data_IF_881434423738
#
_entry.id   IF_881434423738
#
_cell.length_a   1.000
_cell.length_b   1.000
_cell.length_c   1.000
_cell.angle_alpha   90.00
_cell.angle_beta   90.00
_cell.angle_gamma   90.00
#
_symmetry.space_group_name_H-M   'P 1'
#
loop_
_entity.id
_entity.type
_entity.pdbx_description
1 polymer ?
#
# COMPACT_ATOMS: atom_id res chain seq x y z
N UNK A 1 3.15 21.32 -6.83
CA UNK A 1 4.27 21.08 -6.00
C UNK A 1 5.23 20.17 -6.85
N UNK A 2 5.18 18.96 -7.78
CA UNK A 2 6.12 18.62 -8.62
C UNK A 2 6.78 19.73 -9.77
N UNK A 3 6.39 20.64 -10.42
CA UNK A 3 6.93 21.30 -11.09
C UNK A 3 7.54 22.40 -10.22
N UNK A 4 6.87 23.43 -9.23
CA UNK A 4 7.27 24.20 -8.62
C UNK A 4 8.94 23.56 -8.04
N UNK A 5 9.12 22.50 -7.48
CA UNK A 5 10.26 21.85 -6.85
C UNK A 5 11.04 21.57 -7.67
N UNK A 6 10.83 21.03 -8.93
CA UNK A 6 11.77 21.20 -10.27
C UNK A 6 12.04 22.06 -10.88
N UNK A 7 11.25 23.25 -10.85
CA UNK A 7 11.78 24.53 -11.45
C UNK A 7 13.19 24.81 -9.88
N UNK A 8 12.81 24.85 -8.67
CA UNK A 8 13.90 25.32 -8.05
C UNK A 8 15.27 24.35 -7.94
N UNK A 9 14.94 23.10 -8.29
CA UNK A 9 15.94 22.24 -8.65
C UNK A 9 16.93 22.88 -9.73
N UNK A 10 16.08 23.11 -10.78
CA UNK A 10 17.09 23.64 -11.82
C UNK A 10 17.56 25.19 -11.72
N UNK A 11 16.79 25.76 -10.79
CA UNK A 11 17.19 27.37 -10.46
C UNK A 11 18.46 26.97 -9.91
N UNK A 12 18.83 26.34 -8.88
CA UNK A 12 19.72 26.26 -7.84
C UNK A 12 20.75 25.03 -8.80
N UNK A 13 20.47 24.40 -9.54
CA UNK A 13 21.43 23.60 -10.35
C UNK A 13 22.18 22.06 -9.66
N UNK A 14 20.81 21.57 -8.83
CA UNK A 14 20.85 20.48 -7.85
C UNK A 14 20.57 19.50 -9.02
N UNK A 15 21.65 18.47 -8.49
CA UNK A 15 22.25 17.15 -9.08
C UNK A 15 21.37 16.01 -8.30
N UNK A 16 20.61 16.10 -7.50
CA UNK A 16 20.02 14.86 -6.72
C UNK A 16 18.72 15.32 -5.87
N UNK A 17 17.80 15.07 -5.88
CA UNK A 17 16.71 15.01 -4.47
C UNK A 17 16.93 14.08 -3.32
N UNK A 18 16.84 14.50 -2.61
CA UNK A 18 16.72 13.95 -1.21
C UNK A 18 15.39 13.89 -0.67
N UNK A 19 14.71 12.91 0.17
CA UNK A 19 13.20 13.01 0.24
C UNK A 19 13.27 12.24 1.55
N UNK A 20 13.20 13.04 2.86
CA UNK A 20 13.22 12.56 4.15
C UNK A 20 11.49 12.70 4.50
N UNK A 21 10.95 12.17 4.91
CA UNK A 21 9.75 11.49 5.47
C UNK A 21 8.77 10.18 5.19
N UNK A 22 7.63 10.34 4.88
CA UNK A 22 6.48 9.60 4.37
C UNK A 22 6.47 9.19 3.28
N UNK A 23 5.07 8.10 2.40
CA UNK A 23 5.01 7.66 1.39
C UNK A 23 4.70 9.32 0.56
N UNK A 24 3.96 10.13 1.47
CA UNK A 24 3.36 11.39 0.33
C UNK A 24 4.76 12.02 0.29
N UNK A 25 5.96 12.59 0.98
CA UNK A 25 7.07 13.42 0.84
C UNK A 25 8.27 12.15 -0.58
N UNK A 26 8.04 10.86 -0.08
CA UNK A 26 9.07 10.14 -1.06
C UNK A 26 8.42 10.37 -2.39
N UNK A 27 7.14 10.64 -2.70
CA UNK A 27 6.45 10.21 -3.84
C UNK A 27 6.58 11.80 -4.58
N UNK A 28 6.48 12.36 -3.56
CA UNK A 28 6.93 14.21 -4.33
C UNK A 28 8.22 13.67 -4.40
N UNK A 29 8.93 13.83 -3.87
CA UNK A 29 10.47 13.53 -4.38
C UNK A 29 10.72 12.53 -5.48
N UNK A 30 10.17 11.88 -5.86
CA UNK A 30 10.27 11.14 -7.04
C UNK A 30 9.63 12.36 -8.37
N UNK A 31 8.64 12.34 -7.85
CA UNK A 31 8.09 13.68 -8.77
C UNK A 31 8.40 14.78 -9.13
N UNK A 32 9.44 15.44 -8.41
CA UNK A 32 10.56 16.23 -8.87
C UNK A 32 11.42 16.38 -8.92
N UNK A 33 12.14 15.01 -8.67
CA UNK A 33 12.94 14.42 -9.57
C UNK A 33 12.57 14.28 -11.08
N UNK A 34 11.71 13.73 -11.62
CA UNK A 34 11.12 13.25 -12.96
C UNK A 34 10.71 14.33 -13.44
N UNK A 35 10.12 15.74 -12.81
CA UNK A 35 9.63 16.54 -13.62
C UNK A 35 11.08 17.65 -13.82
N UNK A 36 12.28 17.64 -13.26
CA UNK A 36 13.03 18.17 -13.09
C UNK A 36 13.83 17.94 -14.99
N UNK A 37 13.10 16.79 -15.87
CA UNK A 37 13.80 16.53 -16.87
C UNK A 37 12.34 16.27 -18.21
N UNK A 38 11.85 16.59 -17.39
CA UNK A 38 10.08 16.69 -18.28
C UNK A 38 9.32 17.48 -18.19
N UNK A 39 9.36 18.41 -18.96
CA UNK A 39 8.57 19.87 -18.79
C UNK A 39 6.76 19.73 -18.81
N UNK A 40 6.40 18.70 -19.19
CA UNK A 40 4.85 18.91 -19.12
C UNK A 40 4.53 18.25 -17.66
N UNK A 41 3.10 18.85 -17.71
CA UNK A 41 2.08 18.44 -16.35
C UNK A 41 2.50 16.75 -15.36
N UNK A 42 2.84 16.40 -14.44
CA UNK A 42 3.09 14.68 -14.46
C UNK A 42 2.02 14.35 -14.90
N UNK A 43 0.94 14.45 -14.72
CA UNK A 43 -0.46 14.40 -15.00
C UNK A 43 -0.68 13.38 -16.29
N UNK A 44 0.29 14.42 -17.34
CA UNK A 44 0.48 13.48 -18.80
C UNK A 44 1.17 12.83 -19.15
N UNK A 45 1.92 12.59 -18.51
CA UNK A 45 3.02 11.26 -18.38
C UNK A 45 2.24 10.09 -17.66
N UNK A 46 1.59 10.19 -16.60
CA UNK A 46 0.38 9.52 -15.84
C UNK A 46 -0.60 8.66 -16.65
N UNK A 47 -1.20 9.38 -17.31
CA UNK A 47 -2.39 9.29 -18.82
C UNK A 47 -1.85 8.39 -19.96
N UNK A 48 -0.60 8.25 -19.29
CA UNK A 48 0.06 8.26 -21.20
C UNK A 48 -0.25 8.95 -22.42
N UNK A 49 0.10 10.30 -22.26
CA UNK A 49 -0.43 10.77 -22.61
C UNK A 49 0.87 11.86 -23.93
N UNK A 50 1.89 11.88 -22.87
CA UNK A 50 3.35 11.85 -22.90
C UNK A 50 4.12 10.64 -22.41
N UNK A 51 5.86 10.61 -23.11
CA UNK A 51 6.81 9.99 -22.51
C UNK A 51 7.45 10.34 -22.09
N UNK A 52 8.49 10.09 -21.48
CA UNK A 52 9.42 10.60 -20.39
C UNK A 52 9.99 9.34 -19.95
N UNK A 53 11.81 9.49 -19.39
CA UNK A 53 12.18 8.30 -19.34
C UNK A 53 13.68 8.64 -18.10
N UNK A 54 13.89 9.88 -18.03
CA UNK A 54 14.91 10.73 -16.92
C UNK A 54 14.20 11.01 -16.00
N UNK A 55 15.15 10.90 -15.04
CA UNK A 55 15.05 11.57 -13.62
C UNK A 55 16.36 12.01 -12.65
N UNK A 56 16.47 13.27 -12.27
CA UNK A 56 17.26 13.10 -11.05
C UNK A 56 17.89 12.17 -10.36
N UNK A 57 19.02 11.54 -10.20
CA UNK A 57 19.43 10.53 -8.77
C UNK A 57 18.61 11.41 -7.95
N UNK A 58 17.96 9.90 -6.87
CA UNK A 58 16.70 10.11 -6.03
C UNK A 58 17.29 9.99 -4.29
N UNK A 59 17.60 10.11 -3.30
CA UNK A 59 18.00 9.40 -2.24
C UNK A 59 16.27 9.35 -1.11
N UNK A 60 15.99 8.57 -0.93
CA UNK A 60 14.89 8.37 0.16
C UNK A 60 15.40 7.85 1.86
N UNK A 61 15.03 8.71 2.43
CA UNK A 61 14.79 8.45 4.07
C UNK A 61 13.36 8.63 4.57
N UNK A 62 13.10 6.80 5.02
CA UNK A 62 11.72 6.58 5.32
C UNK A 62 11.56 7.19 7.01
N UNK A 63 10.43 7.83 7.08
CA UNK A 63 10.34 7.99 8.78
C UNK A 63 8.54 7.59 9.14
N UNK A 64 8.20 6.56 8.47
CA UNK A 64 6.95 5.83 8.77
C UNK A 64 7.14 4.44 7.73
N UNK A 65 6.72 3.51 8.57
CA UNK A 65 6.61 1.92 7.62
C UNK A 65 5.32 2.04 7.11
N UNK A 66 5.33 1.80 6.12
CA UNK A 66 3.74 2.07 5.25
C UNK A 66 4.08 1.69 3.70
N UNK A 67 3.82 2.50 3.02
CA UNK A 67 3.84 2.68 1.67
C UNK A 67 5.35 1.50 1.12
N UNK A 68 6.39 1.54 1.85
CA UNK A 68 7.80 1.01 1.01
C UNK A 68 8.16 1.57 -0.01
N UNK A 69 7.37 2.96 -0.14
CA UNK A 69 8.21 3.71 -1.55
C UNK A 69 9.70 3.49 -1.81
N UNK A 70 10.51 3.74 -0.77
CA UNK A 70 11.53 3.24 -0.54
C UNK A 70 12.71 2.70 -1.30
N UNK A 71 11.58 1.68 -1.36
CA UNK A 71 11.85 0.32 -2.08
C UNK A 71 11.12 -0.41 -3.33
N UNK A 72 10.94 0.91 -3.96
CA UNK A 72 10.23 0.25 -5.52
C UNK A 72 10.35 2.38 -6.38
N UNK A 73 9.62 1.39 -7.54
CA UNK A 73 9.71 2.28 -8.56
C UNK A 73 8.31 3.16 -8.45
N UNK A 74 7.70 3.27 -7.72
CA UNK A 74 6.06 3.93 -7.97
C UNK A 74 5.76 5.08 -6.98
N UNK A 75 5.07 5.68 -7.40
CA UNK A 75 4.98 6.87 -6.81
C UNK A 75 3.50 7.42 -7.12
N UNK A 76 2.81 7.80 -5.99
CA UNK A 76 1.01 8.14 -6.38
C UNK A 76 1.13 9.17 -6.03
N UNK A 77 -0.21 9.52 -6.98
CA UNK A 77 -0.22 11.42 -7.45
C UNK A 77 -1.52 11.18 -7.21
N UNK A 78 -2.25 12.02 -6.92
CA UNK A 78 -3.91 12.66 -6.87
C UNK A 78 -4.37 13.71 -7.53
N UNK A 79 -5.19 13.61 -8.61
CA UNK A 79 -5.23 14.56 -9.65
C UNK A 79 -5.77 15.62 -9.02
N UNK A 80 -6.60 16.86 -10.11
CA UNK A 80 -7.84 17.83 -9.66
C UNK A 80 -8.99 17.49 -9.91
N UNK A 81 -9.51 15.78 -10.10
CA UNK A 81 -10.42 14.83 -9.97
C UNK A 81 -10.48 14.56 -8.93
N UNK A 82 -9.51 14.73 -7.66
CA UNK A 82 -9.61 13.47 -6.49
C UNK A 82 -9.25 11.99 -6.96
N UNK A 83 -8.65 11.89 -8.27
CA UNK A 83 -8.17 10.68 -8.37
C UNK A 83 -7.24 10.11 -8.19
N UNK A 84 -6.53 9.20 -7.13
CA UNK A 84 -5.47 9.02 -7.26
C UNK A 84 -5.00 7.91 -7.93
N UNK A 85 -4.07 7.92 -8.91
CA UNK A 85 -2.81 6.91 -9.81
C UNK A 85 -1.72 6.98 -9.26
N UNK A 86 -1.29 5.53 -9.52
CA UNK A 86 0.28 5.34 -9.75
C UNK A 86 0.92 5.54 -11.04
N UNK A 87 1.85 6.10 -11.03
CA UNK A 87 3.21 6.38 -11.88
C UNK A 87 4.41 5.27 -11.59
N UNK A 88 4.41 4.96 -12.65
CA UNK A 88 5.61 3.16 -11.98
C UNK A 88 6.98 3.43 -13.04
N UNK A 89 7.99 3.99 -13.18
CA UNK A 89 9.37 3.98 -13.95
C UNK A 89 10.24 3.70 -13.30
N UNK A 90 10.95 3.18 -14.52
CA UNK A 90 12.66 2.87 -13.67
C UNK A 90 13.47 3.95 -13.27
N UNK A 91 13.16 4.48 -14.24
CA UNK A 91 13.90 6.18 -13.44
C UNK A 91 13.86 6.76 -12.33
N UNK A 92 12.48 6.35 -11.43
CA UNK A 92 11.83 6.68 -10.06
C UNK A 92 12.42 5.57 -9.17
N UNK A 93 13.00 4.55 -9.20
CA UNK A 93 14.02 4.12 -8.29
C UNK A 93 14.86 4.63 -7.33
N UNK A 94 14.70 4.64 -6.42
CA UNK A 94 15.95 5.59 -5.57
C UNK A 94 17.11 5.27 -5.56
N UNK A 95 18.39 5.54 -5.61
CA UNK A 95 19.85 4.94 -6.17
C UNK A 95 19.97 4.90 -4.55
N UNK A 96 19.66 5.13 -3.88
CA UNK A 96 20.07 4.65 -2.13
C UNK A 96 18.52 5.10 -1.60
N UNK A 97 18.29 4.11 -0.01
CA UNK A 97 17.42 4.54 0.69
C UNK A 97 18.06 4.20 1.78
N UNK A 98 17.59 4.85 2.86
CA UNK A 98 17.97 5.09 4.12
C UNK A 98 16.57 4.69 5.08
N UNK A 99 16.67 3.23 5.50
CA UNK A 99 15.78 3.11 6.83
C UNK A 99 16.06 2.52 8.27
N UNK A 100 16.11 4.06 8.76
CA UNK A 100 16.61 4.25 9.88
C UNK A 100 15.41 4.28 11.25
N UNK A 101 15.80 3.25 11.74
CA UNK A 101 13.89 2.78 12.82
C UNK A 101 13.79 4.01 14.16
N UNK A 102 15.32 4.90 14.50
CA UNK A 102 15.12 5.72 15.24
C UNK A 102 14.15 6.59 14.88
N UNK A 103 14.06 6.81 13.00
CA UNK A 103 12.90 8.00 12.92
C UNK A 103 11.54 7.88 13.18
N UNK A 104 11.36 6.82 13.25
CA UNK A 104 10.25 6.17 13.58
C UNK A 104 9.43 6.34 15.04
N UNK A 105 10.28 6.22 15.80
CA UNK A 105 9.94 5.96 17.62
C UNK A 105 9.28 7.14 17.87
N UNK A 106 8.76 8.23 17.19
CA UNK A 106 7.75 9.41 17.37
C UNK A 106 6.59 9.70 16.80
N UNK A 107 6.07 8.54 16.24
CA UNK A 107 5.10 8.55 15.09
C UNK A 107 4.06 8.31 16.83
N UNK A 108 2.36 8.03 16.12
CA UNK A 108 1.30 8.45 17.24
C UNK A 108 1.37 7.43 16.34
N UNK A 109 0.23 6.50 18.16
CA UNK A 109 -0.56 5.50 17.30
C UNK A 109 -1.12 5.18 16.46
N UNK A 110 -1.74 6.41 15.71
CA UNK A 110 -2.83 6.18 14.55
C UNK A 110 -1.63 6.35 13.09
N UNK A 111 -0.42 7.52 13.59
CA UNK A 111 0.87 7.34 12.63
C UNK A 111 1.43 5.73 12.28
N UNK A 112 1.34 4.18 13.02
CA UNK A 112 2.06 3.92 13.57
C UNK A 112 0.61 2.69 12.86
N UNK A 113 -0.44 2.36 13.39
CA UNK A 113 -1.62 1.17 12.72
C UNK A 113 -2.10 1.71 11.11
N UNK A 114 -2.30 3.10 10.61
CA UNK A 114 -2.93 3.38 9.36
C UNK A 114 -1.66 2.35 8.66
N UNK A 115 0.00 3.32 8.86
CA UNK A 115 0.62 2.93 7.24
C UNK A 115 0.98 1.30 7.57
N UNK A 116 0.80 1.17 8.69
CA UNK A 116 1.74 -0.28 9.59
C UNK A 116 0.74 -1.32 8.63
N UNK A 117 -0.80 -1.06 8.84
CA UNK A 117 -1.36 -1.70 7.82
C UNK A 117 -1.35 -1.76 6.56
N UNK A 118 -1.24 -0.76 5.56
CA UNK A 118 -1.11 -0.37 4.82
C UNK A 118 0.01 -1.63 4.14
N UNK A 119 1.36 -1.02 5.00
CA UNK A 119 2.50 -2.17 4.59
C UNK A 119 2.23 -3.47 4.57
N UNK A 120 1.51 -4.39 5.51
CA UNK A 120 1.02 -5.75 5.78
C UNK A 120 -0.11 -5.95 4.28
N UNK A 121 -0.86 -4.79 4.41
CA UNK A 121 -1.87 -5.35 3.04
C UNK A 121 -0.85 -5.34 1.61
N UNK A 122 0.01 -4.34 1.32
CA UNK A 122 1.24 -4.69 0.54
C UNK A 122 1.55 -5.72 0.13
N UNK A 123 1.81 -6.20 1.34
CA UNK A 123 2.69 -7.60 1.85
C UNK A 123 1.64 -8.60 1.35
N UNK A 124 0.60 -9.03 1.69
CA UNK A 124 -0.46 -9.61 1.58
C UNK A 124 -0.99 -9.86 -0.34
N UNK A 125 -1.11 -8.53 -0.69
CA UNK A 125 -1.32 -8.41 -1.94
C UNK A 125 -0.51 -9.04 -2.84
N UNK A 126 0.73 -8.91 -3.28
CA UNK A 126 1.67 -8.85 -3.93
C UNK A 126 2.09 -10.43 -3.63
N UNK A 127 1.64 -11.14 -2.37
CA UNK A 127 1.81 -12.49 -2.17
C UNK A 127 0.88 -13.10 -2.35
N UNK A 128 -0.82 -12.96 -2.89
CA UNK A 128 -1.82 -13.35 -3.59
C UNK A 128 -1.92 -13.00 -4.85
N UNK A 129 -0.93 -11.91 -5.73
CA UNK A 129 -1.24 -11.30 -6.84
C UNK A 129 -0.72 -12.85 -7.51
N UNK A 130 -1.91 -12.85 -8.68
CA UNK A 130 -1.19 -14.04 -9.75
C UNK A 130 0.19 -13.46 -10.30
N UNK A 131 0.82 -12.51 -10.12
CA UNK A 131 2.13 -12.23 -10.64
C UNK A 131 3.17 -12.79 -9.65
N UNK A 132 2.84 -13.11 -8.66
CA UNK A 132 3.78 -13.29 -7.48
C UNK A 132 4.76 -14.64 -8.13
N UNK A 133 6.02 -14.37 -7.36
CA UNK A 133 7.21 -15.36 -8.14
C UNK A 133 8.26 -15.62 -6.99
N UNK A 134 8.60 -16.90 -7.17
CA UNK A 134 9.63 -16.91 -5.94
C UNK A 134 10.51 -15.71 -5.44
N UNK A 135 10.83 -14.65 -6.23
CA UNK A 135 10.97 -13.69 -5.36
C UNK A 135 10.16 -13.08 -5.02
N UNK A 136 9.32 -12.28 -5.44
CA UNK A 136 8.70 -11.24 -4.74
C UNK A 136 7.28 -12.17 -3.53
N UNK A 137 7.53 -13.48 -3.42
CA UNK A 137 6.88 -14.41 -1.93
C UNK A 137 8.16 -14.47 -1.31
N UNK A 138 9.29 -14.24 -1.42
CA UNK A 138 9.97 -14.43 -0.31
C UNK A 138 10.32 -12.68 0.62
N UNK A 139 10.31 -11.63 -0.20
CA UNK A 139 9.76 -10.83 0.73
C UNK A 139 8.77 -10.29 1.31
N UNK A 140 7.55 -10.87 0.59
CA UNK A 140 6.16 -10.91 1.17
C UNK A 140 5.59 -11.84 2.38
N UNK A 141 6.54 -13.05 2.44
CA UNK A 141 6.42 -13.96 3.58
C UNK A 141 7.16 -13.41 4.87
N UNK A 142 8.64 -12.54 4.65
CA UNK A 142 8.96 -12.32 5.90
C UNK A 142 8.74 -10.52 6.11
N UNK A 143 7.93 -10.17 5.39
CA UNK A 143 7.16 -8.89 5.68
C UNK A 143 5.87 -9.21 7.00
N UNK A 144 5.49 -9.96 6.23
CA UNK A 144 3.96 -10.83 6.64
C UNK A 144 4.33 -11.03 8.15
N UNK A 145 5.46 -11.38 8.25
CA UNK A 145 5.53 -11.76 9.88
C UNK A 145 5.97 -10.89 10.36
N UNK A 146 6.89 -10.10 10.03
CA UNK A 146 7.54 -9.04 10.88
C UNK A 146 6.60 -8.18 10.86
N UNK A 147 5.52 -7.70 10.16
CA UNK A 147 4.52 -6.62 10.40
C UNK A 147 3.55 -6.95 11.15
N UNK A 148 2.59 -8.44 10.93
CA UNK A 148 2.02 -8.89 11.55
C UNK A 148 2.23 -9.06 13.27
N UNK A 149 3.31 -9.52 13.44
CA UNK A 149 4.28 -9.29 14.91
C UNK A 149 4.66 -8.45 15.90
N UNK A 150 4.95 -7.27 14.78
CA UNK A 150 5.82 -6.31 15.37
C UNK A 150 4.42 -4.86 15.52
N UNK A 151 3.86 -4.73 14.59
CA UNK A 151 2.89 -3.52 14.76
C UNK A 151 2.20 -3.73 16.15
N UNK A 152 1.66 -4.40 16.70
CA UNK A 152 0.98 -4.54 18.05
C UNK A 152 2.10 -4.07 19.19
N UNK A 153 3.09 -4.80 19.05
CA UNK A 153 4.54 -4.25 19.78
C UNK A 153 4.97 -2.53 19.58
N UNK A 154 5.39 -2.28 18.31
CA UNK A 154 5.99 -0.72 18.22
C UNK A 154 4.77 0.10 18.82
N UNK A 155 3.46 -0.24 18.34
CA UNK A 155 1.80 0.71 19.28
C UNK A 155 1.87 0.66 20.48
N UNK A 156 2.50 -0.18 21.29
CA UNK A 156 1.95 -0.50 22.58
C UNK A 156 3.69 -0.11 23.43
N UNK A 157 5.13 -0.11 22.55
CA UNK A 157 5.84 0.32 23.26
C UNK A 157 6.88 1.09 22.10
N UNK A 158 6.65 1.96 21.57
CA UNK A 158 7.12 2.78 20.38
C UNK A 158 8.37 3.52 20.47
N UNK A 159 9.29 2.74 21.57
CA UNK A 159 10.50 3.20 21.80
C UNK A 159 11.44 1.95 21.81
N UNK A 160 10.52 0.88 21.05
CA UNK A 160 11.34 -0.63 21.06
C UNK A 160 11.81 -0.35 19.79
N UNK A 161 13.40 -0.37 19.48
CA UNK A 161 14.23 -0.03 18.51
C UNK A 161 14.38 -1.54 17.39
N UNK A 162 14.49 -2.63 18.80
CA UNK A 162 14.79 -3.88 18.12
C UNK A 162 13.75 -4.52 17.25
N UNK A 163 11.97 -3.99 18.00
CA UNK A 163 10.93 -4.66 16.85
C UNK A 163 11.03 -3.24 15.21
N UNK A 164 11.13 -2.19 16.18
CA UNK A 164 11.12 -0.98 14.94
C UNK A 164 11.76 -1.91 13.82
N UNK A 165 12.96 -2.32 13.94
CA UNK A 165 13.90 -2.95 13.02
C UNK A 165 13.20 -3.78 11.67
N UNK A 166 12.44 -4.07 12.07
CA UNK A 166 11.54 -5.81 11.66
C UNK A 166 10.60 -4.86 11.10
N UNK A 167 9.61 -4.10 11.73
CA UNK A 167 8.75 -3.32 10.75
C UNK A 167 9.24 -2.52 9.89
N UNK A 168 10.54 -1.59 10.00
CA UNK A 168 10.68 -0.89 9.12
C UNK A 168 11.16 -1.47 7.96
N UNK A 169 11.77 -2.69 7.98
CA UNK A 169 12.26 -3.68 6.96
C UNK A 169 11.05 -4.41 6.35
N UNK A 170 10.02 -4.64 7.39
CA UNK A 170 9.19 -5.49 6.81
C UNK A 170 8.21 -4.53 5.69
N UNK A 171 7.90 -3.34 6.57
CA UNK A 171 7.43 -1.95 5.14
C UNK A 171 8.05 -1.87 3.86
N UNK A 172 9.69 -2.15 3.92
CA UNK A 172 10.46 -1.87 2.31
C UNK A 172 10.06 -3.23 1.89
N UNK A 173 10.57 -4.30 2.40
CA UNK A 173 10.38 -5.79 1.65
C UNK A 173 8.77 -5.70 1.17
N UNK A 174 7.97 -5.11 1.64
CA UNK A 174 6.53 -4.88 1.16
C UNK A 174 6.63 -4.39 -0.30
N UNK A 175 7.58 -2.93 -0.04
CA UNK A 175 7.67 -2.28 -0.88
C UNK A 175 8.09 -2.84 -2.10
N UNK A 176 9.16 -3.63 -1.71
CA UNK A 176 10.19 -4.42 -2.72
C UNK A 176 9.01 -5.55 -3.53
N UNK A 177 8.15 -6.39 -2.72
CA UNK A 177 7.25 -7.05 -3.41
C UNK A 177 6.44 -6.65 -4.35
N UNK A 178 5.48 -5.67 -3.80
CA UNK A 178 4.60 -4.62 -4.65
C UNK A 178 5.34 -3.95 -6.32
N UNK A 179 6.54 -3.83 -6.07
CA UNK A 179 7.41 -3.09 -7.57
C UNK A 179 7.50 -4.66 -8.16
N UNK A 180 7.29 -5.83 -7.89
CA UNK A 180 7.65 -7.04 -8.46
C UNK A 180 6.61 -7.61 -8.86
N UNK A 181 5.31 -7.90 -7.98
CA UNK A 181 4.37 -8.84 -8.21
C UNK A 181 2.73 -7.42 -7.92
N UNK A 182 3.15 -6.30 -8.02
CA UNK A 182 1.71 -5.18 -7.53
C UNK A 182 1.11 -5.43 -6.73
N UNK A 183 0.02 -4.72 -6.45
CA UNK A 183 -1.03 -4.89 -5.61
C UNK A 183 -2.34 -5.64 -6.07
N UNK A 184 -3.69 -6.10 -5.45
CA UNK A 184 -4.30 -7.04 -5.77
C UNK A 184 -5.60 -5.65 -5.79
N UNK A 185 -6.78 -5.96 -5.65
CA UNK A 185 -7.98 -5.05 -5.69
C UNK A 185 -8.37 -4.07 -4.21
N UNK A 186 -7.70 -4.33 -3.46
CA UNK A 186 -7.88 -3.70 -2.10
C UNK A 186 -7.45 -2.30 -2.44
N UNK A 187 -6.39 -1.91 -3.24
CA UNK A 187 -5.86 -0.91 -3.30
C UNK A 187 -6.47 -0.35 -4.45
N UNK A 188 -7.24 -0.96 -5.14
CA UNK A 188 -7.91 -0.09 -6.49
C UNK A 188 -9.46 0.35 -5.64
N UNK A 189 -10.15 -0.79 -4.72
CA UNK A 189 -11.41 0.33 -4.14
C UNK A 189 -10.78 0.89 -3.49
N UNK A 190 -9.74 1.26 -2.60
CA UNK A 190 -9.56 2.20 -1.45
C UNK A 190 -9.62 3.12 -2.36
N UNK A 191 -8.64 3.74 -3.10
CA UNK A 191 -8.38 4.55 -3.94
C UNK A 191 -9.47 5.71 -4.46
N UNK A 192 -10.83 5.58 -4.81
CA UNK A 192 -11.96 5.81 -5.02
C UNK A 192 -12.05 6.66 -3.16
N UNK A 193 -12.41 5.80 -2.66
CA UNK A 193 -12.85 6.11 -1.36
C UNK A 193 -11.45 7.50 -0.21
N UNK A 194 -10.46 7.28 -0.41
CA UNK A 194 -9.87 8.37 -0.05
C UNK A 194 -9.82 9.64 -0.68
N UNK A 195 -10.07 9.59 -2.26
CA UNK A 195 -9.92 9.98 -2.89
C UNK A 195 -11.19 11.54 -2.96
N UNK A 196 -11.78 10.49 -2.44
CA UNK A 196 -13.71 11.61 -2.35
C UNK A 196 -13.79 12.08 -1.41
N UNK A 197 -13.46 11.46 -0.24
CA UNK A 197 -13.12 12.07 1.74
C UNK A 197 -12.35 12.32 1.85
N UNK A 198 -10.95 12.33 1.47
CA UNK A 198 -9.86 12.73 2.28
C UNK A 198 -9.68 11.75 3.35
N UNK A 199 -9.82 10.26 3.41
CA UNK A 199 -9.57 9.70 4.67
C UNK A 199 -8.23 9.08 4.57
N UNK A 200 -7.83 8.71 5.60
CA UNK A 200 -5.86 8.09 5.73
C UNK A 200 -6.06 6.63 5.02
N UNK A 201 -5.61 6.66 3.89
CA UNK A 201 -5.71 5.43 3.13
C UNK A 201 -5.11 4.36 3.85
N UNK A 202 -4.23 3.70 4.88
CA UNK A 202 -4.51 2.51 5.97
C UNK A 202 -5.50 2.46 6.48
N UNK A 203 -6.58 3.26 6.82
CA UNK A 203 -7.98 3.12 7.36
C UNK A 203 -8.93 2.50 6.47
N UNK A 204 -8.89 3.61 5.22
CA UNK A 204 -9.57 3.22 3.94
C UNK A 204 -9.50 1.46 3.46
N UNK A 205 -8.38 1.41 3.35
CA UNK A 205 -7.55 -0.11 3.08
C UNK A 205 -8.21 -1.17 4.65
N UNK A 206 -8.00 -0.64 5.83
CA UNK A 206 -8.70 -1.65 6.99
C UNK A 206 -10.26 -1.65 7.21
N UNK A 207 -10.92 -0.96 6.40
CA UNK A 207 -12.44 -1.09 6.41
C UNK A 207 -12.97 -1.93 5.91
N UNK A 208 -12.42 -1.95 4.12
CA UNK A 208 -12.38 -2.98 3.41
C UNK A 208 -12.34 -4.73 3.10
N UNK A 209 -10.77 -4.52 4.07
CA UNK A 209 -10.02 -5.32 3.52
C UNK A 209 -10.62 -7.09 4.34
N UNK A 210 -11.00 -7.48 5.31
CA UNK A 210 -11.70 -8.22 6.13
C UNK A 210 -12.52 -8.81 4.92
N UNK A 211 -13.33 -8.12 4.19
CA UNK A 211 -14.83 -8.42 3.06
C UNK A 211 -14.10 -8.97 1.88
N UNK A 212 -13.19 -8.43 1.20
CA UNK A 212 -11.98 -8.55 0.09
C UNK A 212 -11.31 -10.01 0.51
N UNK A 213 -10.71 -10.26 1.92
CA UNK A 213 -10.53 -11.31 1.66
C UNK A 213 -11.32 -12.35 2.22
N UNK A 214 -12.61 -12.57 2.36
CA UNK A 214 -13.39 -13.04 2.54
C UNK A 214 -13.84 -13.82 0.93
N UNK A 215 -14.19 -12.96 0.83
CA UNK A 215 -14.67 -13.31 -1.13
C UNK A 215 -13.42 -13.76 -1.71
N UNK A 216 -12.09 -13.19 -1.66
CA UNK A 216 -11.20 -13.76 -2.26
C UNK A 216 -10.54 -15.40 -2.03
N UNK A 217 -11.21 -15.30 -0.71
CA UNK A 217 -10.55 -16.85 0.14
C UNK A 217 -10.98 -18.29 -1.09
N UNK A 218 -12.01 -18.31 -1.65
CA UNK A 218 -12.53 -19.54 -1.46
C UNK A 218 -11.66 -19.80 -3.54
N UNK A 219 -11.37 -18.63 -3.91
CA UNK A 219 -10.23 -18.67 -5.00
C UNK A 219 -8.68 -18.69 -4.84
N UNK A 220 -8.27 -19.26 -3.68
CA UNK A 220 -7.22 -19.04 -3.28
C UNK A 220 -7.21 -19.83 -2.13
N UNK A 221 -7.34 -20.97 -1.73
CA UNK A 221 -7.25 -21.64 -0.29
C UNK A 221 -5.95 -22.17 0.12
N UNK A 222 -5.57 -22.46 -0.87
CA UNK A 222 -3.92 -22.88 -0.44
C UNK A 222 -3.01 -21.57 -0.03
N UNK A 223 -3.27 -20.63 -1.13
CA UNK A 223 -2.69 -19.34 -0.12
C UNK A 223 -3.05 -18.86 0.78
N UNK A 224 -4.13 -18.62 1.04
CA UNK A 224 -4.64 -18.32 2.60
C UNK A 224 -4.27 -19.12 4.00
N UNK A 225 -4.68 -20.40 3.35
CA UNK A 225 -4.10 -21.27 4.70
C UNK A 225 -2.38 -21.15 4.71
N UNK A 226 -1.79 -20.83 3.94
CA UNK A 226 -0.56 -20.11 3.85
C UNK A 226 -0.39 -19.44 4.44
N UNK A 227 -1.05 -17.97 4.39
CA UNK A 227 -1.16 -16.51 4.95
C UNK A 227 -1.62 -16.70 6.38
N UNK A 228 -2.83 -17.72 7.05
CA UNK A 228 -3.01 -17.92 8.31
C UNK A 228 -1.88 -17.98 8.91
N UNK A 229 -0.80 -19.10 8.78
CA UNK A 229 0.49 -19.41 9.08
C UNK A 229 1.15 -18.24 9.49
N UNK A 230 1.54 -17.23 8.15
CA UNK A 230 2.61 -16.32 8.48
C UNK A 230 1.76 -15.40 9.55
N UNK A 231 0.64 -15.08 9.50
CA UNK A 231 -0.31 -13.95 10.70
C UNK A 231 -0.63 -14.79 11.85
N UNK A 232 0.45 -15.77 12.14
CA UNK A 232 0.67 -16.50 13.40
C UNK A 232 -0.56 -17.20 13.95
N UNK A 233 -1.49 -17.80 12.86
CA UNK A 233 -2.46 -18.38 13.58
C UNK A 233 -2.27 -20.34 13.53
N UNK A 234 -2.67 -20.95 14.94
CA UNK A 234 -2.22 -22.36 14.91
C UNK A 234 -3.48 -22.66 13.93
N UNK A 235 -2.72 -23.81 13.06
CA UNK A 235 -3.18 -25.02 12.09
C UNK A 235 -3.31 -26.00 11.65
N UNK A 236 -2.44 -26.28 13.16
CA UNK A 236 -1.91 -27.51 13.02
C UNK A 236 -3.36 -28.98 12.99
N UNK A 237 -3.77 -29.91 12.28
CA UNK A 237 -5.03 -30.45 11.88
C UNK A 237 -5.85 -29.59 11.66
N UNK A 238 -5.75 -28.81 11.20
CA UNK A 238 -7.18 -27.98 10.52
C UNK A 238 -7.31 -28.48 9.10
N UNK A 239 -7.98 -29.00 8.30
CA UNK A 239 -8.25 -28.89 6.36
C UNK A 239 -7.68 -27.54 6.38
N UNK A 240 -7.05 -28.01 4.85
CA UNK A 240 -7.10 -26.18 4.04
C UNK A 240 -8.16 -25.20 4.23
N UNK A 241 -9.45 -25.67 3.95
CA UNK A 241 -10.60 -24.79 4.51
C UNK A 241 -10.36 -23.79 5.29
N UNK A 242 -10.26 -24.82 6.64
CA UNK A 242 -10.75 -24.34 7.81
C UNK A 242 -9.15 -23.17 7.90
N UNK A 243 -8.00 -23.97 7.44
CA UNK A 243 -6.72 -22.88 7.85
C UNK A 243 -7.00 -21.49 7.06
N UNK A 244 -7.44 -21.96 6.08
CA UNK A 244 -7.56 -20.65 5.03
C UNK A 244 -8.62 -19.84 5.89
N UNK A 245 -9.74 -20.13 6.68
CA UNK A 245 -10.68 -19.27 7.48
C UNK A 245 -9.59 -18.19 8.26
N UNK A 246 -8.71 -19.37 8.90
CA UNK A 246 -7.97 -18.41 10.14
C UNK A 246 -7.27 -17.21 9.41
N UNK A 247 -6.75 -17.23 8.47
CA UNK A 247 -6.01 -15.50 7.69
C UNK A 247 -7.01 -14.64 8.03
N UNK A 248 -8.29 -14.93 7.50
CA UNK A 248 -9.20 -13.20 7.70
C UNK A 248 -9.34 -13.23 9.12
N UNK A 249 -9.63 -13.93 10.02
CA UNK A 249 -9.67 -14.35 11.67
C UNK A 249 -8.73 -13.29 11.91
N UNK A 250 -7.39 -13.84 11.46
CA UNK A 250 -6.34 -13.41 12.10
C UNK A 250 -6.16 -11.35 11.72
N UNK A 251 -6.44 -10.87 10.53
CA UNK A 251 -6.55 -9.60 10.07
C UNK A 251 -7.64 -8.86 10.68
N UNK A 252 -8.89 -9.72 11.09
CA UNK A 252 -10.09 -9.03 11.85
C UNK A 252 -9.27 -8.85 13.28
N UNK A 253 -8.35 -9.55 13.92
CA UNK A 253 -8.11 -9.27 14.99
C UNK A 253 -6.43 -8.21 15.43
N UNK A 254 -6.08 -8.38 14.26
CA UNK A 254 -4.97 -7.54 14.47
C UNK A 254 -5.22 -5.88 14.13
N UNK A 255 -6.35 -5.68 13.24
CA UNK A 255 -6.99 -4.15 13.15
C UNK A 255 -7.93 -3.76 14.20
N UNK A 256 -8.79 -4.97 15.06
CA UNK A 256 -9.25 -4.33 16.55
C UNK A 256 -7.94 -4.22 17.52
N UNK A 257 -6.60 -4.57 17.23
CA UNK A 257 -5.71 -4.76 18.62
C UNK A 257 -5.09 -2.97 17.82
N UNK A 258 -5.07 -2.51 17.11
CA UNK A 258 -4.51 -1.56 16.36
C UNK A 258 -5.67 -0.45 16.23
N UNK A 259 -6.78 -0.75 16.66
CA UNK A 259 -7.86 0.53 17.06
C UNK A 259 -8.32 0.69 15.51
N UNK A 260 -8.11 0.34 14.37
CA UNK A 260 -8.78 0.59 13.04
C UNK A 260 -9.65 -0.08 12.27
N UNK A 261 -10.39 -1.28 13.41
CA UNK A 261 -11.24 -1.60 12.57
C UNK A 261 -12.79 -0.91 12.54
N UNK A 262 -12.21 -0.01 11.22
CA UNK A 262 -13.23 1.10 10.87
C UNK A 262 -14.33 0.03 9.75
N UNK A 263 -15.67 0.57 9.86
CA UNK A 263 -16.93 0.99 9.04
C UNK A 263 -16.56 1.65 7.91
N UNK A 264 -16.97 1.54 6.73
CA UNK A 264 -17.31 2.87 5.65
C UNK A 264 -17.96 3.92 6.09
N UNK A 265 -19.16 3.71 7.51
CA UNK A 265 -20.35 4.45 7.89
C UNK A 265 -19.35 5.24 8.74
N UNK A 266 -18.29 4.56 9.61
CA UNK A 266 -17.15 5.18 10.41
C UNK A 266 -15.95 6.49 9.32
N UNK A 267 -15.87 5.96 8.30
CA UNK A 267 -15.01 7.10 7.24
C UNK A 267 -15.78 8.14 6.76
N UNK A 268 -17.57 7.68 6.98
CA UNK A 268 -18.23 8.49 6.69
C UNK A 268 -18.96 8.53 5.32
N UNK A 269 -18.54 6.77 4.52
CA UNK A 269 -19.04 6.48 3.30
C UNK A 269 -20.69 6.24 3.15
N UNK A 270 -21.51 6.59 2.58
CA UNK A 270 -22.95 6.75 2.21
C UNK A 270 -23.31 5.67 1.25
N UNK A 271 -24.18 5.10 1.17
CA UNK A 271 -24.75 4.14 0.46
C UNK A 271 -25.05 4.88 -0.75
N UNK A 272 -25.55 6.00 -0.70
CA UNK A 272 -25.30 6.94 -2.32
C UNK A 272 -24.03 6.70 -3.30
N UNK A 273 -23.43 6.56 -2.80
CA UNK A 273 -21.99 6.54 -3.15
C UNK A 273 -21.31 5.25 -3.44
N UNK A 274 -21.79 3.90 -3.49
CA UNK A 274 -21.46 2.43 -3.46
C UNK A 274 -21.23 2.79 -5.19
N UNK A 275 -22.03 3.17 -5.99
CA UNK A 275 -22.50 2.23 -7.08
C UNK A 275 -21.16 3.81 -8.21
N UNK A 276 -21.13 4.59 -7.30
CA UNK A 276 -19.78 5.65 -7.99
C UNK A 276 -18.59 4.69 -7.71
N UNK A 277 -18.66 4.63 -6.25
CA UNK A 277 -17.34 3.83 -5.53
C UNK A 277 -16.40 2.34 -6.24
N UNK A 278 -17.69 1.56 -6.78
CA UNK A 278 -17.48 0.23 -7.12
C UNK A 278 -16.93 0.70 -8.03
N UNK A 279 -17.79 1.64 -9.78
CA UNK A 279 -17.30 1.59 -10.94
C UNK A 279 -15.82 2.33 -10.91
N UNK A 280 -15.76 3.33 -10.14
CA UNK A 280 -14.53 4.04 -10.25
C UNK A 280 -12.56 3.14 -9.78
N UNK A 281 -13.54 2.41 -8.74
CA UNK A 281 -12.30 1.35 -8.57
C UNK A 281 -12.01 0.79 -10.10
N UNK A 282 -12.76 -0.07 -10.75
CA UNK A 282 -12.21 -0.81 -11.58
C UNK A 282 -11.57 -0.02 -12.47
N UNK A 283 -12.16 1.41 -12.95
CA UNK A 283 -12.08 2.34 -14.72
C UNK A 283 -10.44 3.15 -14.05
N UNK A 284 -10.54 3.49 -12.16
CA UNK A 284 -9.08 4.41 -12.62
C UNK A 284 -7.57 3.01 -12.37
N UNK A 285 -8.16 1.80 -12.06
CA UNK A 285 -6.95 0.81 -11.31
C UNK A 285 -7.08 -0.58 -12.26
N UNK A 286 -7.23 -0.28 -13.46
CA UNK A 286 -8.01 -2.14 -13.95
C UNK A 286 -6.53 -3.18 -13.78
N UNK A 287 -5.25 -2.54 -13.81
CA UNK A 287 -4.45 -3.44 -13.11
C UNK A 287 -4.17 -4.58 -12.14
N UNK A 288 -4.41 -3.44 -10.68
CA UNK A 288 -4.93 -4.36 -9.67
C UNK A 288 -5.69 -5.08 -9.41
N UNK A 289 -6.70 -4.90 -10.63
CA UNK A 289 -7.96 -5.77 -10.14
C UNK A 289 -7.69 -7.35 -11.27
N UNK A 290 -6.54 -6.79 -12.43
CA UNK A 290 -6.27 -7.78 -13.30
C UNK A 290 -5.18 -8.86 -12.65
N UNK A 291 -4.22 -8.51 -11.21
CA UNK A 291 -4.05 -8.87 -10.31
C UNK A 291 -4.20 -10.20 -9.40
N UNK A 292 -5.93 -10.50 -9.07
CA UNK A 292 -6.40 -10.95 -8.31
C UNK A 292 -6.35 -12.58 -9.05
N UNK A 293 -6.44 -13.02 -7.71
CA UNK A 293 -6.32 -14.61 -7.69
C UNK A 293 -7.71 -15.08 -8.62
N UNK A 294 -8.89 -14.69 -8.74
CA UNK A 294 -10.31 -14.20 -9.71
C UNK A 294 -10.72 -12.93 -9.66
N UNK A 295 -11.49 -13.08 -11.32
CA UNK A 295 -11.80 -11.97 -11.73
C UNK A 295 -12.73 -11.51 -11.09
N UNK A 296 -12.91 -9.70 -10.95
CA UNK A 296 -14.07 -8.89 -9.75
C UNK A 296 -14.69 -7.90 -10.99
N UNK A 297 -15.92 -8.11 -10.20
CA UNK A 297 -17.21 -7.34 -11.27
C UNK A 297 -17.38 -6.26 -10.91
N UNK A 298 -17.91 -4.92 -11.13
CA UNK A 298 -18.09 -3.70 -10.20
C UNK A 298 -19.22 -4.07 -8.90
N UNK A 299 -19.84 -4.99 -9.27
CA UNK A 299 -21.22 -5.21 -8.46
C UNK A 299 -20.65 -6.61 -7.38
N UNK A 300 -19.65 -7.33 -7.50
CA UNK A 300 -18.61 -7.92 -6.29
C UNK A 300 -18.09 -6.70 -5.71
N UNK A 301 -17.36 -5.77 -6.09
CA UNK A 301 -17.25 -4.34 -5.66
C UNK A 301 -17.71 -3.90 -4.46
N UNK A 302 -19.29 -3.84 -5.11
CA UNK A 302 -20.43 -3.13 -4.65
C UNK A 302 -20.71 -3.85 -3.54
N UNK A 303 -21.10 -5.21 -3.49
CA UNK A 303 -21.21 -5.99 -2.47
C UNK A 303 -20.45 -6.20 -1.55
N UNK A 304 -18.90 -6.08 -1.94
CA UNK A 304 -18.04 -5.98 -0.86
C UNK A 304 -18.12 -4.78 0.32
N UNK A 305 -18.56 -3.27 -0.26
CA UNK A 305 -18.85 -1.97 -0.37
C UNK A 305 -20.25 -1.81 0.65
N UNK A 306 -20.88 -2.48 0.44
CA UNK A 306 -22.59 -3.20 1.52
C UNK A 306 -22.89 -3.93 2.43
N UNK A 307 -21.59 -4.77 2.96
CA UNK A 307 -21.18 -5.56 4.11
C UNK A 307 -20.05 -4.55 4.88
N UNK A 308 -19.73 -3.73 4.55
CA UNK A 308 -18.70 -2.67 5.45
C UNK A 308 -19.42 -1.65 5.58
N UNK A 309 -20.60 -0.79 5.29
CA UNK A 309 -21.33 0.36 5.13
C UNK A 309 -22.31 0.05 6.75
#
# INVERSE_FOLDING_TARGET
>A
MTAEGAQAARDNGCDMVIGIGGGSVMDASKGIAFAYYNDAPIFEYIYGRKQGGQALPILLIATTAGTGSEGNWTAVFTDTDHVKKGFALPALYPKESIVDPELMTTLSSRGIAGPGFDALAHAIESFLSVRANPFSKLYSRQAILWLSEGLPKVQASPSDLETWERVALGSTFAGIAIGNAGCTAPHGIEHPISGLLNVAHGEGLAAIYPEYMRFMRPHAQADFAELARLLGAETSGLTEEEASLRAVEQVDALLKTLGIAFTLSDLGVRESQLDWLSRTALDSMPAVFANNPAAMTSDDVKTILERRL
#
